data_IF_478889839433
#
_entry.id   IF_478889839433
#
_cell.length_a   1.000
_cell.length_b   1.000
_cell.length_c   1.000
_cell.angle_alpha   90.00
_cell.angle_beta   90.00
_cell.angle_gamma   90.00
#
_symmetry.space_group_name_H-M   'P 1'
#
loop_
_entity.id
_entity.type
_entity.pdbx_description
1 polymer ?
#
# COMPACT_ATOMS: atom_id res chain seq x y z
N UNK A 1 0.60 9.65 -2.76
CA UNK A 1 1.49 7.92 -2.59
C UNK A 1 1.51 7.50 -1.29
N UNK A 2 1.37 8.07 0.14
CA UNK A 2 1.25 7.19 1.29
C UNK A 2 -0.16 6.71 1.54
N UNK A 3 -1.10 7.20 0.94
CA UNK A 3 -2.02 6.57 1.00
C UNK A 3 -2.81 5.63 0.54
N UNK A 4 -2.01 5.00 -0.14
CA UNK A 4 -1.89 4.04 -1.13
C UNK A 4 -1.25 2.60 -0.60
N UNK A 5 -0.09 2.95 0.15
CA UNK A 5 0.60 1.83 0.84
C UNK A 5 0.14 1.77 2.43
N UNK A 6 -0.33 2.56 3.09
CA UNK A 6 -1.20 2.34 4.22
C UNK A 6 -2.08 1.49 3.57
N UNK A 7 -2.67 1.97 2.37
CA UNK A 7 -3.96 1.05 2.19
C UNK A 7 -3.67 -0.78 1.90
N UNK A 8 -2.79 -0.46 1.71
CA UNK A 8 -2.08 -2.48 1.60
C UNK A 8 -1.26 -2.75 2.64
N UNK A 9 -0.96 -1.98 3.06
CA UNK A 9 -0.65 -2.41 4.49
C UNK A 9 -1.93 -2.79 5.47
N UNK A 10 -2.81 -1.96 5.71
CA UNK A 10 -4.39 -2.34 6.43
C UNK A 10 -4.86 -3.58 5.37
N UNK A 11 -4.98 -4.04 4.60
CA UNK A 11 -5.49 -5.17 3.96
C UNK A 11 -3.98 -6.09 4.18
N UNK A 12 -2.73 -6.14 4.35
CA UNK A 12 -2.57 -7.30 4.60
C UNK A 12 -2.45 -7.42 6.02
N UNK A 13 -2.39 -6.49 6.92
CA UNK A 13 -3.05 -6.82 8.63
C UNK A 13 -4.14 -7.35 8.53
N UNK A 14 -4.92 -7.44 7.97
CA UNK A 14 -6.36 -7.51 7.42
C UNK A 14 -6.34 -9.55 7.33
N UNK A 15 -5.76 -9.68 6.63
CA UNK A 15 -5.23 -10.94 6.15
C UNK A 15 -4.82 -11.96 7.27
N UNK A 16 -3.45 -11.46 7.71
CA UNK A 16 -3.31 -11.92 9.08
C UNK A 16 -3.91 -12.16 10.26
N UNK A 17 -4.84 -11.27 10.44
CA UNK A 17 -6.15 -11.48 11.52
C UNK A 17 -6.88 -12.07 11.08
N UNK A 18 -7.35 -12.25 10.03
CA UNK A 18 -8.76 -13.53 9.30
C UNK A 18 -7.90 -14.63 9.17
N UNK A 19 -6.65 -14.97 9.01
CA UNK A 19 -6.09 -15.91 8.38
C UNK A 19 -5.78 -16.54 9.47
N UNK A 20 -5.60 -17.80 9.81
CA UNK A 20 -4.46 -18.75 10.65
C UNK A 20 -3.21 -18.07 11.14
N UNK A 21 -2.43 -17.23 10.75
CA UNK A 21 -0.76 -17.15 10.77
C UNK A 21 -1.28 -15.99 12.15
N UNK A 22 -2.42 -15.56 12.10
CA UNK A 22 -2.57 -14.64 13.90
C UNK A 22 -2.43 -15.93 14.80
N UNK A 23 -2.99 -16.71 14.58
CA UNK A 23 -2.81 -17.52 15.41
C UNK A 23 -1.75 -18.68 15.64
N UNK A 24 -0.90 -18.70 14.39
CA UNK A 24 0.41 -19.07 14.65
C UNK A 24 1.10 -18.24 15.44
N UNK A 25 1.03 -17.46 15.13
CA UNK A 25 2.72 -16.72 16.03
C UNK A 25 2.14 -15.80 17.58
N UNK A 26 0.56 -16.09 17.64
CA UNK A 26 -0.03 -15.09 19.00
C UNK A 26 0.12 -13.85 18.81
N UNK A 27 0.35 -13.19 17.72
CA UNK A 27 0.10 -11.41 17.47
C UNK A 27 -1.02 -11.19 17.17
N UNK A 28 -2.24 -11.59 17.28
CA UNK A 28 -3.33 -11.44 16.69
C UNK A 28 -4.29 -10.49 17.35
N UNK A 29 -3.66 -10.06 18.75
CA UNK A 29 -4.05 -8.54 19.62
C UNK A 29 -3.40 -7.53 19.09
N UNK A 30 -2.03 -7.70 18.55
CA UNK A 30 -1.24 -6.63 18.18
C UNK A 30 -1.09 -6.36 16.63
N UNK A 31 -1.67 -6.92 16.08
CA UNK A 31 -2.15 -6.91 14.58
C UNK A 31 -3.58 -6.28 14.67
N UNK A 32 -4.21 -6.43 15.16
CA UNK A 32 -5.67 -5.95 15.27
C UNK A 32 -5.23 -4.02 16.08
N UNK A 33 -4.38 -4.06 16.77
CA UNK A 33 -4.08 -2.89 17.57
C UNK A 33 -3.53 -1.96 16.32
N UNK A 34 -2.68 -2.69 15.76
CA UNK A 34 -1.88 -1.94 14.83
C UNK A 34 -2.80 -1.55 13.60
N UNK A 35 -3.81 -2.64 13.19
CA UNK A 35 -5.19 -2.04 12.13
C UNK A 35 -5.94 -1.01 12.12
N UNK A 36 -6.05 -0.71 13.97
CA UNK A 36 -7.27 -0.35 14.13
C UNK A 36 -6.32 1.57 14.15
N UNK A 37 -5.23 1.67 14.71
CA UNK A 37 -4.35 2.60 14.34
C UNK A 37 -4.55 3.23 13.26
N UNK A 38 -3.54 2.32 12.02
CA UNK A 38 -3.49 2.43 10.76
C UNK A 38 -4.91 2.85 10.18
N UNK A 39 -5.92 2.47 10.33
CA UNK A 39 -7.61 2.80 9.87
C UNK A 39 -7.76 4.45 10.07
N UNK A 40 -7.39 4.86 11.11
CA UNK A 40 -7.28 5.94 12.36
C UNK A 40 -6.80 7.26 11.46
N UNK A 41 -5.04 6.34 11.22
CA UNK A 41 -4.52 7.56 10.31
C UNK A 41 -4.30 7.63 9.09
N UNK A 42 -5.42 6.69 8.57
CA UNK A 42 -5.58 6.40 6.55
C UNK A 42 -6.74 7.84 7.03
N UNK A 43 -7.67 8.24 7.92
CA UNK A 43 -8.80 8.98 7.64
C UNK A 43 -8.51 10.47 7.53
N UNK A 44 -7.22 10.84 8.38
CA UNK A 44 -6.43 11.88 8.51
C UNK A 44 -5.63 12.07 7.34
N UNK A 45 -4.94 11.38 6.56
CA UNK A 45 -3.90 11.48 5.90
C UNK A 45 -4.00 12.25 4.75
N UNK A 46 -4.80 12.18 3.95
CA UNK A 46 -5.26 13.28 3.10
C UNK A 46 -5.57 14.64 3.36
N UNK A 47 -5.95 15.46 4.62
CA UNK A 47 -6.00 16.39 5.23
C UNK A 47 -4.43 16.73 5.69
N UNK A 48 -3.68 15.64 6.38
CA UNK A 48 -2.12 15.82 6.55
C UNK A 48 -1.16 16.27 5.57
N UNK A 49 -1.50 15.52 4.10
CA UNK A 49 -0.42 15.41 3.21
C UNK A 49 -0.84 16.45 2.34
N UNK A 50 -1.93 17.32 2.87
CA UNK A 50 -2.32 19.00 1.90
C UNK A 50 -1.70 19.89 2.67
N UNK A 51 -1.69 19.49 4.18
CA UNK A 51 -1.45 20.74 5.44
C UNK A 51 0.28 20.86 5.09
N UNK A 52 1.16 19.57 5.20
CA UNK A 52 2.50 19.37 4.81
C UNK A 52 3.50 20.02 4.11
N UNK A 53 2.58 20.54 3.33
CA UNK A 53 3.51 22.05 2.48
C UNK A 53 3.77 23.05 3.51
N UNK A 54 2.60 23.53 4.29
CA UNK A 54 2.76 24.86 4.70
C UNK A 54 3.15 24.43 6.74
N UNK A 55 2.75 23.31 6.95
CA UNK A 55 3.23 22.73 8.35
C UNK A 55 4.30 21.98 8.41
N UNK A 56 5.73 22.17 8.86
CA UNK A 56 7.04 21.43 8.90
C UNK A 56 6.82 20.61 10.12
N UNK A 57 6.24 20.42 11.10
CA UNK A 57 5.87 19.62 12.45
C UNK A 57 4.94 18.59 11.43
N UNK A 58 3.78 18.95 10.42
CA UNK A 58 3.44 17.94 9.98
C UNK A 58 4.11 17.06 9.22
N UNK A 59 5.10 17.77 8.12
CA UNK A 59 5.59 17.14 7.39
C UNK A 59 6.95 16.09 8.07
N UNK A 60 7.01 16.58 9.25
CA UNK A 60 7.86 15.72 10.17
C UNK A 60 6.91 14.70 10.90
N UNK A 61 5.69 14.51 11.26
CA UNK A 61 4.75 13.78 11.75
C UNK A 61 5.04 12.56 10.66
N UNK A 62 4.56 13.21 9.61
CA UNK A 62 4.19 12.29 8.25
C UNK A 62 5.43 11.47 8.14
N UNK A 63 7.01 11.87 8.34
CA UNK A 63 7.86 11.30 7.99
C UNK A 63 8.16 10.19 9.31
N UNK A 64 8.04 10.75 10.66
CA UNK A 64 8.21 9.51 11.59
C UNK A 64 7.09 8.41 11.02
N UNK A 65 5.82 8.64 10.81
CA UNK A 65 4.45 7.82 10.14
C UNK A 65 5.20 7.08 9.32
N UNK A 66 5.51 7.20 7.83
CA UNK A 66 6.06 6.49 6.73
C UNK A 66 7.27 5.56 7.46
N UNK A 67 8.40 5.63 8.41
CA UNK A 67 9.32 4.91 8.75
C UNK A 67 8.59 4.15 9.75
N UNK A 68 7.59 4.56 10.56
CA UNK A 68 6.79 3.20 11.63
C UNK A 68 5.99 2.23 10.24
N UNK A 69 5.64 2.90 9.62
CA UNK A 69 4.72 1.96 8.57
C UNK A 69 5.98 1.14 7.90
N UNK A 70 6.81 1.34 7.25
CA UNK A 70 7.70 0.37 6.60
C UNK A 70 7.85 -0.68 7.67
N UNK A 71 8.92 -0.34 9.00
CA UNK A 71 9.05 -1.08 10.01
C UNK A 71 8.07 -2.11 10.61
N UNK A 72 6.89 -1.91 10.30
CA UNK A 72 5.87 -2.92 10.45
C UNK A 72 5.44 -4.21 8.91
N UNK A 73 5.72 -3.29 8.10
CA UNK A 73 5.51 -3.93 6.62
C UNK A 73 6.47 -4.76 6.72
N UNK A 74 7.68 -4.81 6.89
CA UNK A 74 8.99 -5.76 7.24
C UNK A 74 8.37 -6.89 8.28
N UNK A 75 7.75 -6.64 9.10
CA UNK A 75 8.02 -7.25 10.35
C UNK A 75 6.51 -8.69 9.43
N UNK A 76 5.75 -7.88 9.12
CA UNK A 76 4.49 -8.45 8.13
C UNK A 76 5.30 -9.84 7.18
N UNK A 77 6.05 -9.17 6.08
CA UNK A 77 7.02 -9.90 5.68
C UNK A 77 7.54 -10.75 5.92
N UNK A 78 8.44 -10.65 7.18
CA UNK A 78 9.25 -11.51 8.21
C UNK A 78 8.50 -12.64 8.41
N UNK A 79 6.85 -12.29 8.98
CA UNK A 79 6.25 -13.49 9.80
C UNK A 79 5.50 -14.41 7.87
N UNK A 80 5.44 -13.78 6.84
CA UNK A 80 4.91 -14.32 5.55
C UNK A 80 6.06 -15.88 5.50
N UNK A 81 7.30 -15.20 5.24
CA UNK A 81 8.58 -15.81 5.19
C UNK A 81 8.78 -16.79 6.31
N UNK A 82 8.20 -16.84 7.40
CA UNK A 82 8.47 -18.21 8.03
C UNK A 82 7.15 -18.39 8.47
N UNK A 83 5.97 -18.01 7.76
CA UNK A 83 4.36 -18.92 7.75
C UNK A 83 5.07 -20.28 6.73
N UNK A 84 5.26 -19.19 5.56
CA UNK A 84 5.99 -20.47 4.33
C UNK A 84 6.71 -21.94 4.66
N UNK A 85 8.19 -21.34 5.15
CA UNK A 85 8.55 -22.32 6.10
C UNK A 85 7.97 -23.14 6.69
N UNK A 86 7.03 -22.61 7.80
CA UNK A 86 6.22 -23.83 8.29
C UNK A 86 5.50 -24.94 7.71
N UNK A 87 4.90 -24.55 6.92
CA UNK A 87 4.41 -25.05 5.60
C UNK A 87 4.73 -26.33 4.82
N UNK A 88 6.54 -26.06 4.59
CA UNK A 88 7.82 -26.98 4.49
C UNK A 88 8.17 -28.23 5.39
N UNK A 89 8.27 -28.10 6.91
CA UNK A 89 9.16 -28.20 7.61
C UNK A 89 8.18 -29.38 8.77
N UNK A 90 8.72 -30.66 8.91
CA UNK A 90 8.32 -31.91 9.58
C UNK A 90 7.87 -31.41 11.01
N UNK A 91 8.60 -30.94 11.67
CA UNK A 91 8.67 -30.90 13.15
C UNK A 91 7.76 -29.19 13.45
N UNK A 92 6.87 -28.61 12.28
CA UNK A 92 6.07 -27.76 12.82
C UNK A 92 5.94 -26.66 13.76
N UNK A 93 5.13 -26.36 14.48
CA UNK A 93 5.09 -25.15 15.41
C UNK A 93 6.36 -25.43 16.69
N UNK A 94 7.02 -26.65 16.75
CA UNK A 94 7.76 -26.89 18.22
C UNK A 94 9.13 -27.21 17.78
N UNK A 95 9.64 -26.43 16.57
CA UNK A 95 11.60 -26.23 16.04
C UNK A 95 11.63 -24.99 16.73
N UNK A 96 12.89 -25.07 17.73
CA UNK A 96 13.31 -23.89 18.91
C UNK A 96 13.77 -22.75 17.60
N UNK A 97 13.99 -22.70 16.77
CA UNK A 97 13.99 -21.70 15.71
C UNK A 97 12.91 -20.90 15.46
N UNK A 98 11.56 -21.03 15.74
CA UNK A 98 10.17 -20.69 15.20
C UNK A 98 10.19 -20.18 16.77
N UNK A 99 10.24 -20.70 17.79
CA UNK A 99 10.16 -19.77 19.41
C UNK A 99 11.19 -18.64 19.23
N UNK A 100 12.14 -18.73 18.98
CA UNK A 100 13.50 -17.64 18.94
C UNK A 100 12.85 -16.49 17.80
N UNK A 101 11.98 -16.95 16.94
CA UNK A 101 11.49 -16.51 15.85
C UNK A 101 10.43 -15.45 16.38
N UNK A 102 9.41 -15.84 17.38
CA UNK A 102 8.49 -15.46 17.71
C UNK A 102 9.20 -14.42 18.92
N UNK A 103 9.85 -14.50 20.02
CA UNK A 103 10.09 -13.85 20.21
C UNK A 103 10.76 -12.60 19.92
N UNK A 104 11.77 -12.50 19.05
CA UNK A 104 12.24 -11.44 18.34
C UNK A 104 11.47 -10.69 17.97
N UNK A 105 10.40 -11.26 16.87
CA UNK A 105 9.36 -10.30 16.14
C UNK A 105 8.02 -9.67 17.09
N UNK A 106 7.96 -10.66 18.07
CA UNK A 106 7.27 -10.09 19.73
C UNK A 106 8.00 -8.70 19.96
N UNK A 107 9.04 -8.81 20.59
CA UNK A 107 10.03 -7.44 20.98
C UNK A 107 10.04 -6.25 19.74
N UNK A 108 10.41 -6.43 18.31
CA UNK A 108 9.94 -5.40 17.39
C UNK A 108 8.40 -5.26 17.27
N UNK A 109 7.28 -5.92 17.85
CA UNK A 109 6.19 -5.50 17.34
C UNK A 109 6.07 -4.21 18.74
N UNK A 110 6.54 -4.96 20.10
CA UNK A 110 6.01 -4.17 21.09
C UNK A 110 7.18 -2.77 20.35
N UNK A 111 7.87 -2.53 20.34
CA UNK A 111 8.64 -1.30 20.23
C UNK A 111 8.19 -0.68 18.80
N UNK A 112 7.25 -1.10 17.76
CA UNK A 112 6.67 -0.49 17.04
C UNK A 112 5.51 -0.13 17.30
N UNK A 113 4.67 -0.87 18.53
CA UNK A 113 3.39 0.16 18.88
C UNK A 113 3.80 1.10 19.66
N UNK A 114 4.89 0.75 20.69
CA UNK A 114 4.93 2.61 21.40
C UNK A 114 5.32 3.43 20.70
N UNK A 115 5.97 3.16 19.57
CA UNK A 115 6.44 4.02 19.03
C UNK A 115 5.13 4.71 17.87
N UNK A 116 4.19 4.47 17.69
CA UNK A 116 2.99 4.12 16.41
C UNK A 116 2.36 5.14 17.87
N UNK A 117 2.01 4.77 19.50
CA UNK A 117 1.07 5.41 20.17
C UNK A 117 1.81 6.57 20.26
N UNK A 118 2.78 6.69 20.17
CA UNK A 118 3.57 8.31 20.58
C UNK A 118 3.62 8.87 19.04
N UNK A 119 2.90 8.84 17.85
CA UNK A 119 2.83 9.01 16.97
C UNK A 119 1.57 9.64 16.38
N UNK A 120 0.23 8.47 17.27
CA UNK A 120 -1.10 8.64 17.69
C UNK A 120 -1.12 9.59 18.58
N UNK A 121 -0.38 10.38 19.48
CA UNK A 121 -0.84 11.49 20.92
C UNK A 121 -0.26 12.52 19.93
N UNK A 122 0.88 12.47 19.11
CA UNK A 122 1.50 13.53 18.44
C UNK A 122 0.60 13.81 17.23
N UNK A 123 -0.42 13.13 17.08
CA UNK A 123 -1.37 14.07 15.78
C UNK A 123 -2.59 14.68 16.47
N UNK A 124 -3.02 14.54 18.10
CA UNK A 124 -3.48 15.80 18.40
C UNK A 124 -3.36 16.96 18.77
N UNK A 125 -2.07 17.12 18.48
CA UNK A 125 -1.49 18.88 18.15
C UNK A 125 -1.78 19.05 17.01
N UNK A 126 -1.98 18.76 15.75
CA UNK A 126 -2.51 18.77 14.50
C UNK A 126 -3.76 19.08 14.48
N UNK A 127 -4.50 19.29 14.84
CA UNK A 127 -6.46 19.81 14.33
C UNK A 127 -6.23 19.11 12.87
N UNK A 128 -6.10 17.89 12.35
CA UNK A 128 -6.24 17.18 10.86
C UNK A 128 -7.73 16.80 11.14
N UNK A 129 -8.22 17.00 9.93
CA UNK A 129 -10.23 17.17 9.63
C UNK A 129 -9.95 15.69 9.21
N UNK A 130 -11.03 14.91 9.50
CA UNK A 130 -11.71 13.55 9.12
C UNK A 130 -12.49 14.40 7.78
N UNK A 131 -12.03 14.22 6.82
CA UNK A 131 -12.83 14.51 5.51
C UNK A 131 -13.57 13.40 5.14
N UNK A 132 -15.17 13.84 4.97
CA UNK A 132 -15.91 12.85 4.67
C UNK A 132 -15.95 12.65 2.82
N UNK A 133 -15.52 11.65 2.42
CA UNK A 133 -14.87 11.48 1.19
C UNK A 133 -16.10 11.60 0.37
N UNK A 134 -16.84 12.39 0.24
CA UNK A 134 -17.64 12.38 -1.67
C UNK A 134 -16.10 11.97 -2.48
N UNK A 135 -15.92 11.26 -3.15
CA UNK A 135 -14.96 10.96 -3.74
C UNK A 135 -15.31 10.99 -4.83
N UNK A 136 -15.07 11.80 -5.55
CA UNK A 136 -14.94 12.60 -7.27
C UNK A 136 -13.36 12.71 -7.42
N UNK A 137 -12.67 11.78 -7.06
CA UNK A 137 -11.30 11.43 -7.26
C UNK A 137 -11.83 11.28 -8.94
N UNK A 138 -10.85 12.31 -8.80
CA UNK A 138 -10.47 12.96 -11.09
C UNK A 138 -9.12 11.95 -10.86
N UNK A 139 -9.67 10.97 -11.02
CA UNK A 139 -8.66 9.81 -11.76
C UNK A 139 -8.51 9.91 -12.86
N UNK A 140 -7.05 10.30 -13.00
CA UNK A 140 -6.70 10.05 -14.54
C UNK A 140 -7.02 8.84 -15.02
N UNK A 141 -7.92 9.20 -16.16
CA UNK A 141 -8.70 7.77 -16.92
C UNK A 141 -7.98 7.45 -17.74
N UNK A 142 -7.29 6.27 -17.10
CA UNK A 142 -6.04 5.51 -18.13
C UNK A 142 -6.76 4.61 -19.00
N UNK A 143 -8.09 4.38 -19.17
CA UNK A 143 -8.78 3.16 -19.54
C UNK A 143 -9.55 3.28 -20.66
N UNK A 144 -9.96 2.40 -21.48
CA UNK A 144 -10.84 2.22 -22.19
C UNK A 144 -12.45 2.39 -21.78
N UNK A 145 -13.10 3.86 -22.17
CA UNK A 145 -14.27 4.33 -21.58
C UNK A 145 -15.24 3.21 -22.66
N UNK A 146 -16.23 3.15 -22.11
CA UNK A 146 -17.38 1.59 -22.68
C UNK A 146 -18.04 3.03 -23.64
N UNK A 147 -18.12 4.15 -23.67
CA UNK A 147 -18.52 5.10 -24.59
C UNK A 147 -17.77 6.40 -25.00
N UNK A 148 -17.23 5.96 -25.65
CA UNK A 148 -15.81 6.96 -26.49
C UNK A 148 -16.25 8.20 -26.83
N UNK A 149 -15.56 9.56 -25.94
CA UNK A 149 -16.14 10.54 -26.12
C UNK A 149 -15.45 10.96 -27.31
N UNK A 150 -16.59 11.66 -28.45
CA UNK A 150 -16.55 12.07 -29.49
C UNK A 150 -14.67 12.46 -30.36
N UNK A 151 -13.68 12.20 -30.62
CA UNK A 151 -12.53 12.79 -30.86
C UNK A 151 -12.68 13.41 -32.22
N UNK A 152 -12.71 14.85 -32.05
CA UNK A 152 -13.08 15.60 -33.68
C UNK A 152 -11.16 16.16 -33.99
N UNK A 153 -11.33 16.15 -35.26
CA UNK A 153 -9.80 17.17 -35.76
C UNK A 153 -8.55 16.29 -35.94
N UNK A 154 -8.61 15.14 -35.52
CA UNK A 154 -7.76 13.52 -35.42
C UNK A 154 -8.04 12.16 -36.16
N UNK A 155 -8.89 12.86 -37.54
CA UNK A 155 -9.38 11.94 -38.01
C UNK A 155 -8.26 11.29 -38.86
N UNK A 156 -7.38 12.36 -39.43
CA UNK A 156 -6.18 11.47 -40.67
C UNK A 156 -5.28 11.00 -39.70
N UNK A 157 -4.60 11.21 -38.31
CA UNK A 157 -3.85 10.43 -37.42
C UNK A 157 -4.49 9.25 -37.37
N UNK A 158 -5.67 9.15 -36.84
CA UNK A 158 -6.39 8.28 -36.88
C UNK A 158 -6.09 6.77 -38.13
N UNK A 159 -6.61 7.79 -39.41
CA UNK A 159 -6.60 6.29 -39.83
C UNK A 159 -5.07 6.19 -40.50
N UNK A 160 -4.06 6.97 -39.84
CA UNK A 160 -2.19 6.60 -40.38
C UNK A 160 -2.36 5.29 -39.45
N UNK A 161 -2.58 5.82 -38.37
CA UNK A 161 -2.11 5.06 -37.11
C UNK A 161 -2.79 3.33 -37.89
N UNK A 162 -3.92 3.20 -37.76
CA UNK A 162 -4.96 2.12 -38.42
C UNK A 162 -4.15 1.38 -39.97
N UNK A 163 -3.73 2.47 -40.53
CA UNK A 163 -3.03 2.08 -41.62
C UNK A 163 -1.21 1.57 -41.27
N UNK A 164 -0.52 1.90 -40.08
CA UNK A 164 0.62 1.21 -39.93
C UNK A 164 0.82 0.24 -39.16
N UNK A 165 -0.54 0.15 -38.43
CA UNK A 165 -1.05 -1.12 -37.45
C UNK A 165 -1.47 -2.58 -38.43
N UNK A 166 -2.23 -2.00 -39.60
CA UNK A 166 -2.45 -3.38 -40.51
C UNK A 166 -1.49 -3.85 -41.40
N UNK A 167 -0.49 -2.54 -41.66
CA UNK A 167 1.03 -3.00 -42.37
C UNK A 167 1.75 -3.83 -42.17
N UNK A 168 1.99 -3.37 -40.97
CA UNK A 168 3.17 -4.12 -39.94
C UNK A 168 2.84 -5.53 -39.19
N UNK A 169 1.37 -5.73 -39.65
CA UNK A 169 1.12 -7.64 -39.50
C UNK A 169 2.16 -8.58 -40.47
N UNK A 170 3.29 -8.52 -40.26
CA UNK A 170 4.27 -9.74 -40.83
C UNK A 170 5.25 -10.34 -39.96
N UNK A 171 4.91 -11.75 -40.31
CA UNK A 171 5.71 -12.65 -39.87
C UNK A 171 6.89 -12.77 -39.20
N UNK A 172 7.44 -11.33 -38.77
CA UNK A 172 9.01 -11.38 -38.24
C UNK A 172 9.22 -11.35 -36.72
N UNK A 173 9.78 -12.31 -36.37
CA UNK A 173 10.29 -12.09 -34.66
C UNK A 173 10.48 -11.36 -34.19
N UNK A 174 10.04 -9.92 -34.39
CA UNK A 174 10.42 -8.26 -34.01
C UNK A 174 8.94 -8.03 -33.50
N UNK A 175 9.29 -7.70 -32.36
CA UNK A 175 7.63 -6.63 -31.35
C UNK A 175 7.25 -5.29 -32.31
N UNK A 176 6.87 -5.14 -33.00
CA UNK A 176 6.52 -3.57 -33.31
C UNK A 176 6.18 -2.63 -32.34
N UNK A 177 6.65 -1.30 -31.93
CA UNK A 177 6.02 -0.38 -31.40
C UNK A 177 5.97 0.64 -32.24
N UNK A 178 4.52 1.42 -31.53
CA UNK A 178 4.13 3.20 -32.17
C UNK A 178 4.08 3.43 -30.96
N UNK A 179 5.30 4.63 -30.90
CA UNK A 179 5.34 5.81 -29.93
C UNK A 179 4.40 6.83 -30.13
N UNK A 180 3.17 6.93 -29.36
CA UNK A 180 2.30 8.53 -29.44
C UNK A 180 3.05 9.59 -28.63
N UNK A 181 3.71 10.68 -29.08
CA UNK A 181 4.01 11.75 -28.49
C UNK A 181 3.30 13.35 -28.68
N UNK A 182 2.58 13.80 -27.81
CA UNK A 182 2.06 15.12 -27.25
C UNK A 182 2.50 15.88 -26.44
N UNK A 183 2.28 17.57 -26.63
CA UNK A 183 2.42 17.77 -25.35
C UNK A 183 1.31 18.12 -24.27
#
# INVERSE_FOLDING_TARGET
MAEAFIQVLLDNLTFFIQGELGLVFGFEKEFKKLSSMFSMIQAVLEDAQEKQLKYKAIKNWLQKLNVAAYEVDDILDDCKTEAARFKQAVLGRYHPRTITFCYKVGKRMKEMMEKLDAIAEERRNFHLDERIIERQAARRQTGFVLTEPKVYGREKEGDEIVKILINNVSDSEEVPVLPILGM
#
